data_IF_152063537213
#
_entry.id   IF_152063537213
#
_cell.length_a   1.000
_cell.length_b   1.000
_cell.length_c   1.000
_cell.angle_alpha   90.00
_cell.angle_beta   90.00
_cell.angle_gamma   90.00
#
_symmetry.space_group_name_H-M   'P 1'
#
loop_
_entity.id
_entity.type
_entity.pdbx_description
1 polymer ?
#
# COMPACT_ATOMS: atom_id res chain seq x y z
N UNK A 1 43.08 27.00 -74.34
CA UNK A 1 42.43 28.17 -75.43
C UNK A 1 41.26 27.91 -75.13
N UNK A 2 40.43 29.12 -75.35
CA UNK A 2 38.53 28.84 -75.29
C UNK A 2 37.85 28.20 -74.56
N UNK A 3 37.60 28.81 -73.11
CA UNK A 3 36.77 28.66 -72.71
C UNK A 3 35.33 29.39 -72.39
N UNK A 4 34.66 28.65 -72.78
CA UNK A 4 33.16 28.99 -73.26
C UNK A 4 32.72 29.10 -72.00
N UNK A 5 32.15 30.18 -71.15
CA UNK A 5 31.59 30.76 -70.14
C UNK A 5 29.96 30.46 -70.39
N UNK A 6 28.93 29.92 -70.27
CA UNK A 6 27.73 29.73 -70.91
C UNK A 6 26.88 30.04 -69.37
N UNK A 7 26.64 31.74 -69.76
CA UNK A 7 25.71 32.60 -68.39
C UNK A 7 24.26 31.95 -68.59
N UNK A 8 23.92 31.08 -67.65
CA UNK A 8 22.57 30.95 -67.53
C UNK A 8 21.55 32.20 -66.82
N UNK A 9 20.95 32.57 -67.69
CA UNK A 9 19.94 33.49 -67.14
C UNK A 9 18.36 32.80 -66.71
N UNK A 10 18.59 32.99 -65.40
CA UNK A 10 17.16 32.87 -64.89
C UNK A 10 16.18 34.00 -64.74
N UNK A 11 15.51 33.83 -65.42
CA UNK A 11 13.86 34.59 -65.21
C UNK A 11 13.33 34.72 -64.59
N UNK A 12 13.40 35.49 -63.04
CA UNK A 12 12.04 35.46 -62.16
C UNK A 12 10.79 35.82 -63.03
N UNK A 13 10.30 34.28 -62.48
CA UNK A 13 8.91 34.30 -62.83
C UNK A 13 8.51 34.28 -61.46
N UNK A 14 7.29 35.60 -61.69
CA UNK A 14 6.33 35.50 -60.40
C UNK A 14 5.58 34.58 -59.66
N UNK A 15 5.05 33.83 -61.01
CA UNK A 15 4.22 32.95 -60.20
C UNK A 15 5.28 31.95 -59.28
N UNK A 16 6.63 31.31 -59.53
CA UNK A 16 6.91 30.70 -58.69
C UNK A 16 7.22 30.92 -57.39
N UNK A 17 7.23 31.88 -57.42
CA UNK A 17 6.98 32.87 -55.51
C UNK A 17 5.72 32.81 -54.52
N UNK A 18 4.76 32.37 -55.57
CA UNK A 18 3.49 32.30 -54.99
C UNK A 18 3.43 31.24 -54.60
N UNK A 19 2.99 30.35 -55.58
CA UNK A 19 3.28 28.57 -55.46
C UNK A 19 4.03 27.98 -54.43
N UNK A 20 5.59 28.24 -54.06
CA UNK A 20 6.35 27.85 -53.03
C UNK A 20 6.05 28.49 -51.29
N UNK A 21 5.49 29.99 -51.39
CA UNK A 21 4.88 30.42 -50.10
C UNK A 21 3.71 29.58 -49.55
N UNK A 22 2.69 29.13 -50.54
CA UNK A 22 1.11 28.70 -50.50
C UNK A 22 1.70 27.06 -49.67
N UNK A 23 2.69 26.49 -50.45
CA UNK A 23 3.01 25.30 -50.24
C UNK A 23 3.98 25.26 -48.81
N UNK A 24 4.72 26.21 -48.55
CA UNK A 24 5.17 26.24 -47.21
C UNK A 24 4.29 26.08 -46.24
N UNK A 25 2.89 27.28 -46.07
CA UNK A 25 2.44 27.49 -45.13
C UNK A 25 1.27 26.32 -45.15
N UNK A 26 0.69 25.33 -46.13
CA UNK A 26 -0.02 24.22 -45.99
C UNK A 26 1.23 23.30 -45.28
N UNK A 27 2.24 22.76 -45.94
CA UNK A 27 3.13 22.27 -45.00
C UNK A 27 3.29 22.75 -43.52
N UNK A 28 3.42 23.93 -43.00
CA UNK A 28 3.43 24.27 -41.54
C UNK A 28 1.85 24.17 -40.58
N UNK A 29 1.22 24.24 -41.17
CA UNK A 29 -0.37 23.71 -40.85
C UNK A 29 -0.22 22.64 -40.74
N UNK A 30 0.01 21.67 -41.74
CA UNK A 30 0.00 20.12 -41.52
C UNK A 30 0.65 19.50 -40.18
N UNK A 31 2.24 20.06 -40.32
CA UNK A 31 3.36 19.68 -39.02
C UNK A 31 2.38 19.98 -37.24
N UNK A 32 1.84 21.41 -37.79
CA UNK A 32 1.08 21.86 -36.96
C UNK A 32 -0.40 20.80 -36.52
N UNK A 33 -0.83 20.77 -37.11
CA UNK A 33 -2.00 19.78 -37.08
C UNK A 33 -1.73 18.14 -36.40
N UNK A 34 -0.59 17.57 -36.41
CA UNK A 34 -0.16 16.42 -36.06
C UNK A 34 0.92 16.72 -34.59
N UNK A 35 0.77 17.71 -34.31
CA UNK A 35 1.14 18.00 -33.00
C UNK A 35 0.19 17.99 -31.77
N UNK A 36 -0.71 17.56 -32.09
CA UNK A 36 -2.07 17.19 -31.19
C UNK A 36 -1.34 15.85 -30.01
N UNK A 37 -0.86 16.62 -29.05
CA UNK A 37 -0.33 15.73 -27.70
C UNK A 37 -1.24 13.92 -28.04
N UNK A 38 -0.75 12.89 -28.01
CA UNK A 38 -1.76 11.63 -28.31
C UNK A 38 -1.64 11.27 -26.43
N UNK A 39 -2.04 12.45 -25.57
CA UNK A 39 -3.06 12.36 -24.23
C UNK A 39 -3.94 11.70 -24.18
N UNK A 40 -4.74 11.93 -25.44
CA UNK A 40 -6.56 11.68 -25.58
C UNK A 40 -6.63 10.38 -25.31
N UNK A 41 -5.96 9.54 -25.72
CA UNK A 41 -6.47 8.40 -25.91
C UNK A 41 -5.74 6.80 -25.47
N UNK A 42 -5.34 7.12 -24.44
CA UNK A 42 -5.68 6.20 -23.28
C UNK A 42 -6.59 6.01 -21.90
N UNK A 43 -8.25 5.74 -22.86
CA UNK A 43 -8.97 5.60 -21.83
C UNK A 43 -8.64 4.59 -21.20
N UNK A 44 -8.20 4.81 -19.75
CA UNK A 44 -7.16 3.62 -19.17
C UNK A 44 -7.98 3.50 -18.14
N UNK A 45 -8.22 1.68 -18.24
CA UNK A 45 -9.09 0.92 -16.94
C UNK A 45 -8.97 1.60 -16.19
N UNK A 46 -9.91 1.82 -15.45
CA UNK A 46 -9.79 2.82 -13.92
C UNK A 46 -9.21 2.23 -13.46
N UNK A 47 -8.02 2.02 -12.12
CA UNK A 47 -7.21 0.99 -11.69
C UNK A 47 -8.32 0.64 -10.40
N UNK A 48 -8.15 -0.69 -9.85
CA UNK A 48 -8.72 -0.72 -8.81
C UNK A 48 -7.81 -1.24 -8.09
N UNK A 49 -8.49 -0.93 -6.75
CA UNK A 49 -7.27 -1.07 -5.35
C UNK A 49 -8.59 -2.36 -4.76
N UNK A 50 -7.81 -3.26 -4.21
CA UNK A 50 -8.18 -4.34 -3.26
C UNK A 50 -8.43 -3.96 -1.95
N UNK A 51 -9.11 -4.01 -0.85
CA UNK A 51 -8.82 -3.74 0.65
C UNK A 51 -9.09 -5.15 1.33
N UNK A 52 -8.21 -6.00 1.70
CA UNK A 52 -8.58 -7.30 2.68
C UNK A 52 -8.18 -6.64 4.29
N UNK A 53 -8.99 -6.89 5.06
CA UNK A 53 -9.13 -6.71 6.03
C UNK A 53 -10.12 -7.73 7.04
N UNK A 54 -9.39 -7.50 8.32
CA UNK A 54 -10.47 -8.13 9.37
C UNK A 54 -12.00 -7.52 9.54
N UNK A 55 -11.95 -6.13 9.71
CA UNK A 55 -12.94 -5.23 10.21
C UNK A 55 -12.90 -4.46 9.49
N UNK A 56 -14.11 -3.43 9.24
CA UNK A 56 -13.84 -1.92 8.81
C UNK A 56 -13.08 -1.41 10.11
N UNK A 57 -12.16 -0.60 9.85
CA UNK A 57 -11.01 0.56 10.03
C UNK A 57 -10.57 1.81 10.55
N UNK A 58 -10.72 2.25 11.25
CA UNK A 58 -9.65 4.04 11.12
C UNK A 58 -8.91 3.98 9.81
N UNK A 59 -8.01 3.15 9.44
CA UNK A 59 -6.80 3.20 9.05
C UNK A 59 -7.39 3.00 7.55
N UNK A 60 -8.87 2.46 7.56
CA UNK A 60 -9.23 2.14 5.85
C UNK A 60 -9.45 3.61 5.67
N UNK A 61 -10.85 4.26 6.26
CA UNK A 61 -11.12 5.79 6.21
C UNK A 61 -9.76 6.30 6.09
N UNK A 62 -8.75 6.48 6.70
CA UNK A 62 -7.23 7.13 6.62
C UNK A 62 -6.83 7.23 5.38
N UNK A 63 -6.68 5.98 4.76
CA UNK A 63 -5.97 5.59 3.42
C UNK A 63 -7.39 6.27 2.25
N UNK A 64 -8.31 6.09 2.15
CA UNK A 64 -9.11 6.52 1.06
C UNK A 64 -9.22 8.03 1.16
N UNK A 65 -9.03 8.80 2.55
CA UNK A 65 -8.82 10.38 2.69
C UNK A 65 -7.51 10.81 2.01
N UNK A 66 -6.35 9.87 2.66
CA UNK A 66 -5.27 10.19 1.61
C UNK A 66 -5.62 9.84 0.13
N UNK A 67 -6.10 8.69 -0.27
CA UNK A 67 -6.08 8.67 -1.81
C UNK A 67 -6.98 9.66 -2.39
N UNK A 68 -7.75 10.53 -1.44
CA UNK A 68 -8.58 11.97 -2.14
C UNK A 68 -7.78 12.93 -2.73
N UNK A 69 -6.76 13.30 -1.41
CA UNK A 69 -6.35 14.51 -1.52
C UNK A 69 -5.01 14.25 -2.32
N UNK A 70 -5.14 13.28 -2.86
CA UNK A 70 -3.45 12.61 -3.70
C UNK A 70 -4.66 12.67 -5.19
N UNK A 71 -5.81 13.38 -5.20
CA UNK A 71 -6.69 13.38 -6.55
C UNK A 71 -7.48 12.02 -7.32
N UNK A 72 -7.63 10.84 -6.41
CA UNK A 72 -7.78 9.17 -6.55
C UNK A 72 -9.51 9.73 -6.37
N UNK A 73 -10.89 9.93 -7.30
CA UNK A 73 -11.71 10.01 -6.60
C UNK A 73 -12.51 8.62 -7.11
N UNK A 74 -12.67 7.89 -6.10
CA UNK A 74 -13.88 6.74 -6.10
C UNK A 74 -15.03 6.92 -7.30
N UNK A 75 -15.08 6.10 -8.44
CA UNK A 75 -15.44 5.61 -9.44
C UNK A 75 -15.31 7.04 -10.76
N UNK A 76 -14.43 7.28 -10.25
CA UNK A 76 -13.85 8.55 -11.27
C UNK A 76 -12.48 8.05 -12.15
N UNK A 77 -11.72 7.53 -11.29
CA UNK A 77 -10.21 7.43 -11.75
C UNK A 77 -9.41 6.34 -10.74
N UNK A 78 -10.43 5.86 -10.05
CA UNK A 78 -10.05 4.65 -8.96
C UNK A 78 -11.32 3.89 -8.64
N UNK A 79 -11.10 2.93 -8.14
CA UNK A 79 -12.58 1.68 -8.12
C UNK A 79 -11.57 0.77 -6.84
N UNK A 80 -12.23 1.00 -5.32
CA UNK A 80 -11.90 0.66 -4.10
C UNK A 80 -13.07 -0.67 -3.94
N UNK A 81 -12.71 -1.99 -4.11
CA UNK A 81 -12.84 -3.51 -3.57
C UNK A 81 -12.85 -3.74 -2.22
N UNK A 82 -13.75 -3.81 -1.22
CA UNK A 82 -13.16 -4.49 -0.06
C UNK A 82 -13.58 -5.05 0.63
N UNK A 83 -12.94 -6.10 1.20
CA UNK A 83 -13.56 -7.34 1.78
C UNK A 83 -12.95 -7.33 2.87
N UNK A 84 -13.93 -8.03 3.73
CA UNK A 84 -14.02 -8.06 5.18
C UNK A 84 -14.31 -9.30 5.49
N UNK A 85 -13.22 -10.16 6.88
CA UNK A 85 -13.45 -11.60 7.04
C UNK A 85 -14.59 -11.71 8.24
N UNK A 86 -14.96 -10.43 8.97
CA UNK A 86 -15.81 -10.02 9.81
C UNK A 86 -15.84 -11.44 11.30
N UNK A 87 -14.40 -11.01 11.64
CA UNK A 87 -13.76 -11.88 12.78
C UNK A 87 -13.19 -13.68 12.53
N UNK A 88 -13.89 -13.59 10.84
CA UNK A 88 -13.61 -15.14 10.65
C UNK A 88 -12.57 -15.19 9.65
N UNK A 89 -11.34 -15.80 9.91
CA UNK A 89 -9.92 -15.38 9.88
C UNK A 89 -10.18 -16.74 8.23
N UNK A 90 -10.51 -18.01 8.70
CA UNK A 90 -10.50 -18.81 7.61
C UNK A 90 -11.24 -18.25 6.37
N UNK A 91 -12.00 -17.04 6.35
CA UNK A 91 -12.58 -16.26 4.98
C UNK A 91 -11.35 -15.52 4.32
N UNK A 92 -10.63 -15.64 5.03
CA UNK A 92 -9.40 -14.78 3.95
C UNK A 92 -9.20 -15.13 2.35
N UNK A 93 -8.63 -16.67 2.47
CA UNK A 93 -8.01 -17.55 1.24
C UNK A 93 -9.46 -17.29 0.16
N UNK A 94 -10.54 -17.31 0.60
CA UNK A 94 -11.72 -17.02 -0.17
C UNK A 94 -11.85 -15.16 -0.87
N UNK A 95 -11.57 -14.36 0.56
CA UNK A 95 -11.70 -13.23 -0.04
C UNK A 95 -10.79 -12.61 -1.15
N UNK A 96 -9.83 -13.02 -0.55
CA UNK A 96 -8.26 -13.11 -1.52
C UNK A 96 -8.68 -13.39 -3.23
N UNK A 97 -9.06 -14.72 -3.19
CA UNK A 97 -9.16 -14.86 -4.50
C UNK A 97 -10.10 -14.33 -5.10
N UNK A 98 -11.51 -13.99 -4.55
CA UNK A 98 -12.18 -12.89 -5.13
C UNK A 98 -11.86 -12.06 -5.75
N UNK A 99 -10.62 -10.88 -4.87
CA UNK A 99 -10.22 -9.42 -5.22
C UNK A 99 -9.49 -10.01 -6.36
N UNK A 100 -8.42 -11.04 -6.61
CA UNK A 100 -7.98 -11.62 -7.82
C UNK A 100 -8.68 -11.94 -8.64
N UNK A 101 -10.05 -12.69 -8.63
CA UNK A 101 -10.79 -12.11 -9.81
C UNK A 101 -11.65 -11.00 -10.52
N UNK A 102 -11.24 -10.13 -9.16
CA UNK A 102 -12.10 -8.83 -9.88
C UNK A 102 -10.68 -7.96 -10.94
N UNK A 103 -9.44 -9.07 -10.83
CA UNK A 103 -8.75 -8.37 -11.64
C UNK A 103 -8.01 -6.98 -10.81
N UNK A 104 -7.76 -6.64 -9.33
CA UNK A 104 -7.22 -5.70 -8.91
C UNK A 104 -5.88 -5.22 -9.38
N UNK A 105 -5.38 -3.90 -9.63
CA UNK A 105 -4.24 -3.71 -9.42
C UNK A 105 -2.90 -3.96 -8.69
N UNK A 106 -3.92 -3.49 -7.85
CA UNK A 106 -3.22 -3.89 -5.81
C UNK A 106 -4.18 -3.99 -4.75
N UNK A 107 -3.36 -4.91 -3.50
CA UNK A 107 -4.05 -4.90 -2.61
C UNK A 107 -3.90 -4.42 -1.68
N UNK A 108 -4.71 -3.86 -0.81
CA UNK A 108 -4.55 -3.11 0.83
C UNK A 108 -4.35 -4.57 1.36
N UNK A 109 -3.61 -4.85 2.37
CA UNK A 109 -3.61 -6.19 2.98
C UNK A 109 -3.95 -5.60 4.75
N UNK A 110 -4.39 -5.54 5.72
CA UNK A 110 -4.47 -4.88 7.00
C UNK A 110 -4.41 -5.84 7.80
N UNK A 111 -3.74 -5.92 9.06
CA UNK A 111 -3.15 -6.66 10.15
C UNK A 111 -3.05 -8.20 9.89
N UNK A 112 -4.19 -9.05 10.29
CA UNK A 112 -4.13 -10.98 10.08
C UNK A 112 -4.40 -11.36 9.07
N UNK A 113 -5.08 -10.02 7.68
CA UNK A 113 -4.89 -10.52 6.33
C UNK A 113 -3.74 -10.71 5.59
N UNK A 114 -2.68 -10.10 5.99
CA UNK A 114 -1.96 -10.08 5.31
C UNK A 114 -1.01 -11.49 5.31
N UNK A 115 -0.59 -12.43 6.12
CA UNK A 115 -0.21 -13.60 5.91
C UNK A 115 -0.82 -14.26 4.93
N UNK A 116 -2.36 -14.85 4.98
CA UNK A 116 -3.36 -14.98 3.40
C UNK A 116 -3.16 -14.79 2.60
N UNK A 117 -3.16 -13.09 2.53
CA UNK A 117 -2.98 -12.62 1.06
C UNK A 117 -1.34 -12.86 0.17
N UNK A 118 -0.30 -12.28 1.64
CA UNK A 118 0.99 -13.13 1.39
C UNK A 118 1.31 -14.29 0.41
N UNK A 119 0.71 -15.41 1.00
CA UNK A 119 0.65 -16.85 0.66
C UNK A 119 -0.04 -17.25 -0.67
N UNK A 120 -1.33 -16.27 -0.56
CA UNK A 120 -2.16 -16.96 -2.04
C UNK A 120 -2.44 -15.77 -2.86
N UNK A 121 -1.37 -14.97 -2.74
CA UNK A 121 -1.21 -13.58 -4.11
C UNK A 121 0.01 -13.71 -4.41
N UNK A 122 0.17 -14.18 -5.49
CA UNK A 122 1.64 -13.96 -6.16
C UNK A 122 2.09 -13.06 -7.33
N UNK A 123 0.86 -12.93 -8.18
CA UNK A 123 1.27 -11.61 -9.26
C UNK A 123 0.23 -10.69 -9.28
N UNK A 124 -0.41 -9.88 -7.93
CA UNK A 124 -1.00 -8.51 -7.63
C UNK A 124 0.14 -8.17 -6.76
N UNK A 125 0.61 -6.98 -6.88
CA UNK A 125 1.51 -6.24 -5.55
C UNK A 125 0.23 -5.94 -4.62
N UNK A 126 1.08 -6.66 -3.07
CA UNK A 126 0.23 -6.38 -1.91
C UNK A 126 1.03 -5.32 -1.14
N UNK A 127 0.40 -4.38 -0.59
CA UNK A 127 0.88 -3.61 0.38
C UNK A 127 0.52 -3.65 1.76
N UNK A 128 0.86 -4.13 2.75
CA UNK A 128 0.82 -4.69 3.81
C UNK A 128 0.51 -3.43 5.06
N UNK A 129 -0.30 -3.41 6.01
CA UNK A 129 -0.20 -2.77 7.15
C UNK A 129 -0.17 -3.49 8.13
N UNK A 130 1.08 -4.17 8.78
CA UNK A 130 1.01 -5.53 9.82
C UNK A 130 1.45 -4.91 11.16
N UNK A 131 1.26 -5.80 11.93
CA UNK A 131 1.56 -5.00 13.21
C UNK A 131 2.41 -6.65 14.07
N UNK A 132 2.69 -7.63 13.56
CA UNK A 132 3.40 -8.36 14.06
C UNK A 132 5.43 -8.22 12.98
N UNK A 133 6.16 -9.23 13.05
CA UNK A 133 7.33 -9.24 12.28
C UNK A 133 6.77 -9.73 11.26
N UNK A 134 7.31 -8.85 10.15
CA UNK A 134 7.03 -9.69 8.96
C UNK A 134 8.05 -11.02 8.23
N UNK A 135 9.05 -10.63 8.78
CA UNK A 135 10.30 -11.41 8.44
C UNK A 135 10.23 -13.22 9.48
N UNK A 136 9.69 -12.86 10.44
CA UNK A 136 9.42 -13.98 11.75
C UNK A 136 8.01 -14.55 11.27
N UNK A 137 7.19 -14.20 10.87
CA UNK A 137 5.76 -14.02 9.81
C UNK A 137 6.19 -15.49 8.36
N UNK A 138 7.75 -14.92 7.51
CA UNK A 138 7.65 -15.23 6.63
C UNK A 138 7.10 -14.98 5.53
N UNK A 139 6.43 -13.43 5.68
CA UNK A 139 5.77 -12.62 4.46
C UNK A 139 7.10 -12.22 3.75
N UNK A 140 8.14 -11.88 4.32
CA UNK A 140 9.18 -10.98 3.67
C UNK A 140 10.21 -11.45 3.77
N UNK A 141 11.32 -11.71 2.50
CA UNK A 141 12.64 -12.20 2.99
C UNK A 141 13.75 -11.05 4.08
N UNK A 142 13.52 -9.63 3.97
CA UNK A 142 13.64 -9.00 4.87
C UNK A 142 12.95 -7.17 4.92
N UNK A 143 13.29 -6.42 5.72
CA UNK A 143 13.00 -5.49 5.71
C UNK A 143 13.11 -4.30 4.75
N UNK A 144 14.68 -4.54 4.37
CA UNK A 144 15.09 -3.60 3.68
C UNK A 144 15.00 -4.24 2.09
N UNK A 145 14.77 -5.75 1.78
CA UNK A 145 14.52 -5.92 0.69
C UNK A 145 13.35 -7.27 1.06
N UNK A 146 12.39 -6.72 0.78
CA UNK A 146 11.22 -7.78 1.06
C UNK A 146 11.27 -9.24 0.29
N UNK A 147 11.83 -8.89 -1.25
CA UNK A 147 11.92 -10.16 -2.20
C UNK A 147 10.62 -10.80 -3.10
N UNK A 148 9.54 -10.21 -2.85
CA UNK A 148 8.30 -10.46 -3.75
C UNK A 148 7.59 -9.74 -3.97
N UNK A 149 6.32 -9.97 -3.85
CA UNK A 149 5.34 -8.96 -4.76
C UNK A 149 4.30 -8.11 -3.05
N UNK A 150 4.99 -8.42 -1.86
CA UNK A 150 4.48 -7.79 -0.54
C UNK A 150 5.94 -6.84 -0.28
N UNK A 151 5.22 -5.31 -0.11
CA UNK A 151 5.67 -4.49 0.67
C UNK A 151 4.75 -3.79 1.81
N UNK A 152 5.06 -2.66 2.35
CA UNK A 152 4.31 -2.05 3.16
C UNK A 152 4.91 -1.25 4.55
N UNK A 153 4.37 -1.19 5.73
CA UNK A 153 4.63 -0.85 6.59
C UNK A 153 4.44 -2.31 8.03
N UNK A 154 5.40 -1.84 8.99
CA UNK A 154 4.82 -2.50 9.88
C UNK A 154 4.98 -1.52 11.39
N UNK A 155 4.58 -2.40 12.44
CA UNK A 155 4.66 -1.43 13.93
C UNK A 155 6.04 -2.75 14.47
N UNK A 156 7.03 -1.80 15.13
CA UNK A 156 7.69 -2.15 15.84
C UNK A 156 6.82 -2.85 17.47
N UNK A 157 6.01 -3.15 17.92
CA UNK A 157 5.39 -3.15 19.47
C UNK A 157 5.74 -3.72 19.93
N UNK A 158 6.51 -5.17 19.31
CA UNK A 158 7.45 -6.46 20.22
C UNK A 158 8.64 -5.58 20.86
N UNK A 159 9.23 -4.37 20.11
CA UNK A 159 10.47 -3.96 20.32
C UNK A 159 10.74 -2.73 21.84
N UNK A 160 8.92 -1.81 21.99
CA UNK A 160 8.63 -1.71 22.53
C UNK A 160 8.51 -2.14 23.74
N UNK A 161 7.77 -3.03 24.06
CA UNK A 161 7.45 -4.02 25.15
C UNK A 161 8.07 -3.96 26.21
N UNK A 162 9.65 -4.00 26.30
CA UNK A 162 10.63 -4.03 27.29
C UNK A 162 10.68 -2.46 28.19
N UNK A 163 10.84 -1.68 27.12
CA UNK A 163 10.71 0.20 27.73
C UNK A 163 9.83 0.11 28.18
N UNK A 164 8.42 -0.49 28.10
CA UNK A 164 7.13 0.07 28.16
C UNK A 164 6.65 -0.68 29.68
N UNK A 165 7.28 -1.32 29.75
CA UNK A 165 7.36 -2.20 31.28
C UNK A 165 8.38 -1.48 32.45
N UNK A 166 9.65 -1.33 31.53
CA UNK A 166 10.54 0.00 32.15
C UNK A 166 9.79 1.18 32.87
N UNK A 167 9.41 1.41 32.06
CA UNK A 167 8.44 3.04 32.37
C UNK A 167 7.65 2.89 33.61
N UNK A 168 6.62 1.94 33.38
CA UNK A 168 5.90 1.70 34.19
C UNK A 168 6.42 1.20 35.68
N UNK A 169 7.50 0.63 36.02
CA UNK A 169 8.01 0.05 37.16
C UNK A 169 8.63 1.63 37.51
N UNK A 170 9.22 2.72 36.66
CA UNK A 170 9.84 3.99 36.97
C UNK A 170 8.34 5.23 37.47
N UNK A 171 7.55 4.78 36.65
CA UNK A 171 6.23 5.88 36.80
C UNK A 171 5.10 5.28 38.52
N UNK A 172 5.97 3.99 38.78
CA UNK A 172 4.77 3.32 39.72
C UNK A 172 5.84 2.51 40.40
N UNK A 173 6.38 2.73 41.32
CA UNK A 173 7.92 2.26 41.83
C UNK A 173 7.42 0.93 43.10
N UNK A 174 6.52 0.85 43.83
CA UNK A 174 5.49 0.14 44.39
C UNK A 174 4.42 -0.63 43.85
N UNK A 175 4.17 -1.29 42.75
CA UNK A 175 3.60 -1.92 41.90
C UNK A 175 5.00 -3.35 42.05
N UNK A 176 3.86 -4.54 42.10
CA UNK A 176 5.26 -5.71 42.08
C UNK A 176 4.15 -6.58 40.98
N UNK A 177 2.88 -6.44 40.68
CA UNK A 177 2.32 -7.36 39.99
C UNK A 177 1.40 -6.61 38.37
N UNK A 178 1.53 -7.16 37.58
CA UNK A 178 1.50 -6.52 36.02
C UNK A 178 0.54 -7.28 35.87
N UNK A 179 -0.69 -6.98 35.24
CA UNK A 179 -1.52 -7.87 34.33
C UNK A 179 -1.39 -7.20 32.60
N UNK A 180 -1.12 -8.09 32.19
CA UNK A 180 -1.59 -8.04 30.14
C UNK A 180 -2.81 -8.71 29.82
N UNK A 181 -3.24 -7.43 29.14
CA UNK A 181 -4.41 -8.06 28.30
C UNK A 181 -4.45 -8.12 26.76
N UNK A 182 -4.29 -9.61 26.21
CA UNK A 182 -3.77 -9.61 25.16
C UNK A 182 -5.37 -10.11 24.15
N UNK A 183 -5.19 -10.33 22.98
CA UNK A 183 -6.01 -10.79 21.91
C UNK A 183 -5.35 -12.16 21.36
N UNK A 184 -5.28 -13.23 21.65
CA UNK A 184 -4.60 -14.56 20.62
C UNK A 184 -4.23 -14.09 19.13
N UNK A 185 -5.20 -13.83 18.95
CA UNK A 185 -5.58 -13.71 17.61
C UNK A 185 -4.90 -12.43 16.78
N UNK A 186 -4.37 -11.65 17.88
CA UNK A 186 -3.47 -10.93 17.37
C UNK A 186 -2.19 -11.37 16.58
N UNK A 187 -1.55 -10.65 15.55
CA UNK A 187 -0.60 -10.98 14.05
C UNK A 187 0.85 -10.89 15.53
N UNK A 188 0.98 -10.19 16.57
CA UNK A 188 2.55 -9.89 17.14
C UNK A 188 2.22 -10.26 18.67
N UNK A 189 1.32 -11.06 18.66
CA UNK A 189 1.10 -10.61 20.42
C UNK A 189 1.87 -12.08 20.99
N UNK A 190 2.40 -13.13 20.50
CA UNK A 190 3.11 -14.06 21.15
C UNK A 190 4.56 -13.43 21.40
N UNK A 191 5.01 -12.52 20.51
CA UNK A 191 6.09 -11.72 20.41
C UNK A 191 6.12 -10.97 21.40
N UNK A 192 4.96 -9.90 21.35
CA UNK A 192 5.03 -8.98 22.83
C UNK A 192 5.11 -9.51 24.08
N UNK A 193 4.17 -10.79 24.37
CA UNK A 193 4.46 -11.39 24.99
C UNK A 193 5.35 -11.91 25.96
N UNK A 194 6.21 -12.86 25.11
CA UNK A 194 7.14 -13.03 24.90
C UNK A 194 8.90 -11.58 25.85
N UNK A 195 8.46 -10.51 25.10
CA UNK A 195 9.66 -9.55 25.13
C UNK A 195 8.83 -8.67 26.77
N UNK A 196 7.41 -8.82 27.39
CA UNK A 196 7.02 -8.20 27.85
C UNK A 196 7.29 -9.20 28.93
N UNK A 197 7.11 -10.43 29.29
CA UNK A 197 7.64 -11.62 30.34
C UNK A 197 8.79 -11.01 30.52
N UNK A 198 10.34 -11.24 29.72
CA UNK A 198 11.46 -10.84 30.00
C UNK A 198 11.64 -9.48 31.00
N UNK A 199 11.10 -8.47 30.46
CA UNK A 199 10.95 -7.05 31.01
C UNK A 199 10.80 -7.23 32.44
N UNK A 200 9.05 -8.02 32.34
CA UNK A 200 9.02 -7.84 33.86
C UNK A 200 9.68 -8.73 35.01
N UNK A 201 10.16 -10.05 34.58
CA UNK A 201 11.05 -10.47 35.42
C UNK A 201 12.28 -9.83 35.87
N UNK A 202 13.03 -8.78 34.97
CA UNK A 202 13.66 -8.01 35.12
C UNK A 202 13.87 -7.08 35.94
N UNK A 203 12.54 -6.49 36.24
CA UNK A 203 12.23 -5.60 36.85
C UNK A 203 11.18 -5.74 38.03
N UNK A 204 11.31 -7.38 38.10
CA UNK A 204 10.68 -8.14 39.55
C UNK A 204 9.14 -7.72 39.26
N UNK A 205 8.43 -7.88 38.48
CA UNK A 205 6.75 -7.80 38.16
C UNK A 205 6.71 -9.32 38.32
N UNK A 206 5.47 -9.44 38.34
CA UNK A 206 4.73 -10.77 38.46
C UNK A 206 4.14 -10.23 37.14
N UNK A 207 3.77 -11.10 36.49
CA UNK A 207 2.72 -11.12 35.32
C UNK A 207 1.54 -11.67 35.39
N UNK A 208 0.11 -11.40 34.93
CA UNK A 208 -1.09 -11.91 35.08
C UNK A 208 -1.26 -11.51 33.73
N UNK A 209 -1.43 -13.63 32.68
CA UNK A 209 -2.06 -12.65 31.30
C UNK A 209 -2.80 -12.99 31.38
N UNK A 210 -4.21 -12.51 30.84
CA UNK A 210 -5.36 -12.19 30.32
C UNK A 210 -6.16 -12.41 29.15
N UNK A 211 -6.45 -13.62 28.70
CA UNK A 211 -7.25 -13.14 26.89
C UNK A 211 -8.56 -12.55 27.26
N UNK A 212 -8.19 -11.79 26.06
CA UNK A 212 -9.48 -11.06 25.93
C UNK A 212 -9.66 -11.26 24.01
N UNK A 213 -11.11 -11.87 23.79
CA UNK A 213 -11.62 -12.01 22.63
C UNK A 213 -12.17 -11.50 22.00
N UNK A 214 -12.94 -11.04 22.71
CA UNK A 214 -14.23 -10.07 22.22
C UNK A 214 -14.31 -9.06 23.37
N UNK A 215 -15.40 -7.74 23.27
CA UNK A 215 -15.67 -6.85 24.06
C UNK A 215 -16.29 -7.16 25.41
N UNK A 216 -16.75 -8.30 25.36
CA UNK A 216 -17.81 -8.48 26.60
C UNK A 216 -16.66 -9.24 27.14
N UNK A 217 -15.56 -9.61 27.02
CA UNK A 217 -14.48 -10.59 27.84
C UNK A 217 -13.94 -9.79 28.71
N UNK A 218 -13.59 -7.79 28.73
CA UNK A 218 -13.41 -7.21 29.49
C UNK A 218 -13.50 -6.71 30.93
N UNK A 219 -15.17 -7.14 31.09
CA UNK A 219 -15.53 -7.33 32.42
C UNK A 219 -14.87 -8.30 33.26
N UNK A 220 -14.95 -9.79 33.03
CA UNK A 220 -14.37 -10.65 33.41
C UNK A 220 -12.52 -10.37 33.68
N UNK A 221 -12.15 -9.63 32.26
CA UNK A 221 -11.08 -9.96 32.99
C UNK A 221 -10.31 -8.96 34.17
N UNK A 222 -10.85 -7.71 33.84
CA UNK A 222 -10.57 -7.18 35.27
C UNK A 222 -11.06 -7.73 36.50
N UNK A 223 -12.17 -8.59 36.63
CA UNK A 223 -12.95 -8.80 37.90
C UNK A 223 -11.65 -10.14 38.35
N UNK A 224 -10.39 -10.57 37.52
CA UNK A 224 -9.79 -11.50 37.73
C UNK A 224 -8.45 -11.01 38.75
#
# INVERSE_FOLDING_TARGET
EGRRTVAFVLCPCPLSFALCSVALNFLGALLLALSVPAEAQQAGKIPRIGILANVPAPQIDALEQTLRDAGYMEGQNIITEKRYAEGRLERFPDLAAELVHLKVNVIVSIGPATPYAAKSIKDIPVVMGYSGDPVDAGIVASLARPGGNVTGVTFFAAELAGKRVELLKEAIPGISRLAVLANPRHAGEQRELKETQVAAQAVGFSLQYLTVNAPGDFEDAFAA
#
